data_IF_121988641744
#
_entry.id   IF_121988641744
#
_cell.length_a   1.000
_cell.length_b   1.000
_cell.length_c   1.000
_cell.angle_alpha   90.00
_cell.angle_beta   90.00
_cell.angle_gamma   90.00
#
_symmetry.space_group_name_H-M   'P 1'
#
loop_
_entity.id
_entity.type
_entity.pdbx_description
1 polymer ?
#
# COMPACT_ATOMS: atom_id res chain seq x y z
N UNK A 1 -37.80 40.57 9.61
CA UNK A 1 -37.15 40.04 10.57
C UNK A 1 -37.00 38.08 10.50
N UNK A 2 -36.26 37.41 9.90
CA UNK A 2 -35.28 36.66 10.10
C UNK A 2 -33.98 36.47 9.19
N UNK A 3 -32.99 36.99 8.90
CA UNK A 3 -32.02 36.79 8.13
C UNK A 3 -31.09 35.89 8.10
N UNK A 4 -31.52 34.86 6.59
CA UNK A 4 -30.78 33.93 6.06
C UNK A 4 -29.25 33.99 5.84
N UNK A 5 -28.78 34.37 6.97
CA UNK A 5 -27.37 34.83 7.27
C UNK A 5 -26.49 33.34 6.38
N UNK A 6 -25.97 32.87 5.35
CA UNK A 6 -25.19 32.18 4.69
C UNK A 6 -24.61 31.30 5.92
N UNK A 7 -24.64 30.31 6.01
CA UNK A 7 -24.01 28.96 6.62
C UNK A 7 -23.66 28.12 5.20
N UNK A 8 -22.67 28.99 4.61
CA UNK A 8 -21.61 28.69 3.72
C UNK A 8 -20.49 28.28 4.81
N UNK A 9 -19.30 27.26 5.05
CA UNK A 9 -18.67 26.86 5.87
C UNK A 9 -17.59 28.07 5.62
N UNK A 10 -17.20 28.75 6.64
CA UNK A 10 -16.34 29.71 6.53
C UNK A 10 -14.83 29.55 5.44
N UNK A 11 -14.98 30.24 4.80
CA UNK A 11 -13.45 30.30 3.56
C UNK A 11 -12.41 30.27 4.69
N UNK A 12 -11.86 29.16 5.14
CA UNK A 12 -10.55 29.18 5.75
C UNK A 12 -9.38 28.82 4.83
N UNK A 13 -9.14 30.49 4.52
CA UNK A 13 -8.03 31.09 4.41
C UNK A 13 -7.26 31.51 5.33
N UNK A 14 -6.05 30.56 5.17
CA UNK A 14 -4.78 31.18 5.88
C UNK A 14 -4.58 30.11 6.95
N UNK A 15 -5.24 28.72 6.99
CA UNK A 15 -4.82 27.62 8.46
C UNK A 15 -3.14 26.96 7.84
N UNK A 16 -1.96 27.12 8.69
CA UNK A 16 -1.17 26.04 8.38
C UNK A 16 -1.18 25.02 8.03
N UNK A 17 -0.12 24.10 7.95
CA UNK A 17 -0.31 22.33 7.87
C UNK A 17 -0.52 21.87 9.07
N UNK A 18 0.60 22.67 9.84
CA UNK A 18 0.32 22.29 11.53
C UNK A 18 -1.06 22.49 12.14
N UNK A 19 -2.10 23.53 11.81
CA UNK A 19 -3.27 23.88 12.37
C UNK A 19 -4.59 22.81 11.53
N UNK A 20 -3.61 22.59 10.68
CA UNK A 20 -5.10 21.38 9.59
C UNK A 20 -4.81 19.84 10.30
N UNK A 21 -3.22 19.69 11.10
CA UNK A 21 -2.98 18.64 11.43
C UNK A 21 -3.83 18.46 12.73
N UNK A 22 -3.55 19.35 13.28
CA UNK A 22 -4.53 19.66 14.99
C UNK A 22 -5.82 19.81 14.72
N UNK A 23 -6.41 20.11 13.96
CA UNK A 23 -7.78 19.67 13.71
C UNK A 23 -8.15 18.82 13.28
N UNK A 24 -7.52 17.96 12.55
CA UNK A 24 -7.99 16.38 11.78
C UNK A 24 -7.51 15.85 12.96
N UNK A 25 -6.67 16.46 13.78
CA UNK A 25 -6.73 14.86 15.38
C UNK A 25 -7.19 15.19 16.62
N UNK A 26 -7.90 16.72 16.31
CA UNK A 26 -9.05 16.50 17.00
C UNK A 26 -10.44 15.90 17.19
N UNK A 27 -10.18 16.03 15.69
CA UNK A 27 -11.98 15.47 15.35
C UNK A 27 -11.33 13.68 15.55
N UNK A 28 -10.29 13.25 15.04
CA UNK A 28 -10.08 11.61 15.30
C UNK A 28 -10.15 11.58 17.05
N UNK A 29 -9.36 12.15 17.62
CA UNK A 29 -10.04 11.91 19.15
C UNK A 29 -11.53 12.16 19.60
N UNK A 30 -12.05 13.10 19.28
CA UNK A 30 -13.97 12.73 19.63
C UNK A 30 -14.14 11.88 19.21
N UNK A 31 -13.66 11.01 18.06
CA UNK A 31 -14.55 9.94 17.59
C UNK A 31 -13.95 8.72 18.39
N UNK A 32 -12.92 9.12 19.17
CA UNK A 32 -12.15 7.92 19.97
C UNK A 32 -11.30 6.82 19.38
N UNK A 33 -10.41 7.70 18.02
CA UNK A 33 -9.85 7.28 16.91
C UNK A 33 -8.11 7.70 17.20
N UNK A 34 -7.39 6.30 17.29
CA UNK A 34 -5.90 7.52 17.01
C UNK A 34 -6.01 7.53 15.49
N UNK A 35 -4.61 8.63 15.14
CA UNK A 35 -4.33 8.65 13.77
C UNK A 35 -3.41 7.45 13.15
N UNK A 36 -3.03 6.46 14.30
CA UNK A 36 -2.28 5.16 13.66
C UNK A 36 -3.70 4.46 12.80
N UNK A 37 -5.12 4.31 13.80
CA UNK A 37 -6.25 3.27 13.36
C UNK A 37 -6.99 4.43 12.44
N UNK A 38 -6.83 5.60 12.22
CA UNK A 38 -7.89 6.05 11.08
C UNK A 38 -6.29 5.55 9.52
N UNK A 39 -5.57 6.13 9.53
CA UNK A 39 -4.39 5.75 8.19
C UNK A 39 -4.20 4.09 8.16
N UNK A 40 -4.17 3.05 9.37
CA UNK A 40 -4.47 1.38 9.37
C UNK A 40 -6.17 1.37 8.26
N UNK A 41 -7.30 1.89 8.99
CA UNK A 41 -8.50 2.04 8.24
C UNK A 41 -8.95 2.31 7.02
N UNK A 42 -8.01 3.22 6.98
CA UNK A 42 -8.35 4.03 5.27
C UNK A 42 -7.75 3.34 4.53
N UNK A 43 -6.28 2.70 4.64
CA UNK A 43 -5.71 2.13 3.72
C UNK A 43 -6.12 0.80 3.31
N UNK A 44 -6.55 -0.05 4.49
CA UNK A 44 -7.35 -1.26 4.27
C UNK A 44 -9.14 -1.95 4.10
N UNK A 45 -9.56 -0.59 5.13
CA UNK A 45 -10.66 -1.06 4.59
C UNK A 45 -11.58 -1.06 3.09
N UNK A 46 -12.03 -2.15 2.85
CA UNK A 46 -12.99 -2.13 1.49
C UNK A 46 -14.00 -1.44 1.12
N UNK A 47 -14.07 0.01 0.93
CA UNK A 47 -15.00 0.71 0.74
C UNK A 47 -15.19 1.53 -0.37
N UNK A 48 -15.49 1.96 -1.87
CA UNK A 48 -15.36 2.51 -2.99
C UNK A 48 -15.02 3.50 -2.77
N UNK A 49 -15.08 4.64 -1.75
CA UNK A 49 -14.72 6.04 -1.73
C UNK A 49 -13.68 5.89 -1.18
N UNK A 50 -13.11 5.27 0.03
CA UNK A 50 -11.75 5.05 0.18
C UNK A 50 -10.73 4.48 -0.95
N UNK A 51 -11.05 3.77 -1.40
CA UNK A 51 -10.51 3.06 -2.83
C UNK A 51 -10.16 4.58 -3.42
N UNK A 52 -10.71 5.14 -3.89
CA UNK A 52 -10.91 6.08 -4.31
C UNK A 52 -10.11 7.52 -3.70
N UNK A 53 -10.00 7.25 -2.56
CA UNK A 53 -9.03 8.44 -2.32
C UNK A 53 -7.49 7.97 -2.31
N UNK A 54 -7.67 6.85 -2.21
CA UNK A 54 -6.04 6.18 -2.07
C UNK A 54 -5.29 5.60 -3.40
N UNK A 55 -6.58 6.08 -4.90
CA UNK A 55 -5.97 5.41 -5.83
C UNK A 55 -4.73 5.99 -6.71
N UNK A 56 -4.34 7.04 -6.05
CA UNK A 56 -3.18 7.38 -6.64
C UNK A 56 -1.11 7.37 -5.63
N UNK A 57 -1.86 6.71 -4.39
CA UNK A 57 -0.75 6.26 -3.78
C UNK A 57 0.62 5.39 -4.50
N UNK A 58 -0.27 4.26 -5.34
CA UNK A 58 0.32 3.50 -5.78
C UNK A 58 0.54 3.55 -7.42
N UNK A 59 0.41 5.11 -7.48
CA UNK A 59 0.55 5.48 -9.28
C UNK A 59 2.23 6.02 -9.19
N UNK A 60 2.59 6.06 -10.78
CA UNK A 60 3.54 6.59 -10.94
C UNK A 60 3.84 8.21 -10.11
N UNK A 61 2.47 9.19 -10.03
CA UNK A 61 3.18 10.01 -9.16
C UNK A 61 3.39 10.34 -8.14
N UNK A 62 2.56 9.07 -6.89
CA UNK A 62 2.15 8.60 -6.15
C UNK A 62 3.37 7.86 -5.43
N UNK A 63 4.53 7.42 -6.21
CA UNK A 63 5.44 6.77 -5.56
C UNK A 63 6.02 7.27 -4.62
N UNK A 64 7.02 8.55 -5.19
CA UNK A 64 7.50 9.22 -4.40
C UNK A 64 6.98 9.95 -2.94
N UNK A 65 5.99 10.36 -2.85
CA UNK A 65 5.44 11.00 -1.76
C UNK A 65 5.14 9.65 -0.34
N UNK A 66 4.46 8.38 -1.51
CA UNK A 66 4.17 7.61 -0.15
C UNK A 66 5.17 6.91 0.28
N UNK A 67 6.66 6.78 -0.96
CA UNK A 67 7.73 5.99 -0.19
C UNK A 67 8.60 7.41 0.69
N UNK A 68 8.11 8.62 0.70
CA UNK A 68 8.74 9.47 1.95
C UNK A 68 7.85 9.45 3.13
N UNK A 69 6.21 9.25 3.32
CA UNK A 69 5.38 9.03 4.24
C UNK A 69 6.13 7.52 5.18
N UNK A 70 6.66 6.45 4.34
CA UNK A 70 6.98 5.08 5.10
C UNK A 70 8.54 5.52 5.47
N UNK A 71 9.39 6.61 4.97
CA UNK A 71 10.56 6.57 5.56
C UNK A 71 10.55 7.94 6.78
N UNK A 72 9.58 8.44 6.69
CA UNK A 72 9.16 9.35 7.56
C UNK A 72 9.05 8.72 9.51
N UNK A 73 8.10 7.43 8.89
CA UNK A 73 7.56 6.59 10.09
C UNK A 73 8.71 5.63 10.72
N UNK A 74 9.65 5.38 9.19
CA UNK A 74 10.80 4.38 9.70
C UNK A 74 12.01 5.17 10.40
N UNK A 75 11.88 6.70 10.30
CA UNK A 75 12.98 7.59 10.99
C UNK A 75 12.72 7.65 12.20
N UNK A 76 11.00 7.58 12.73
CA UNK A 76 10.52 7.10 13.96
C UNK A 76 11.05 6.18 14.85
N UNK A 77 10.91 5.09 14.09
CA UNK A 77 11.81 4.06 14.74
C UNK A 77 12.89 3.77 15.42
N UNK A 78 14.10 4.31 14.29
CA UNK A 78 15.35 4.96 14.23
C UNK A 78 15.85 5.62 15.64
N UNK A 79 14.81 6.37 16.14
CA UNK A 79 15.18 6.99 17.05
C UNK A 79 15.71 6.48 19.04
N UNK A 80 15.30 5.17 18.21
CA UNK A 80 15.92 4.30 19.47
C UNK A 80 16.44 3.18 19.42
N UNK A 81 17.34 2.22 20.21
CA UNK A 81 18.00 1.15 19.56
C UNK A 81 17.09 -0.14 19.48
N UNK A 82 15.86 0.04 20.54
CA UNK A 82 14.94 -0.84 20.69
C UNK A 82 14.03 -0.98 19.03
N UNK A 83 13.93 0.63 18.73
CA UNK A 83 12.86 0.39 17.60
C UNK A 83 13.67 0.07 16.07
N UNK A 84 15.05 0.60 16.64
CA UNK A 84 15.81 0.32 15.16
C UNK A 84 15.95 -1.08 14.69
N UNK A 85 16.02 -1.77 15.53
CA UNK A 85 16.27 -3.18 15.81
C UNK A 85 14.71 -3.63 15.24
N UNK A 86 13.60 -3.19 15.77
CA UNK A 86 12.12 -3.55 15.09
C UNK A 86 12.18 -3.27 13.88
N UNK A 87 12.56 -2.07 13.38
CA UNK A 87 12.45 -1.82 11.76
C UNK A 87 13.37 -2.28 11.48
N UNK A 88 14.68 -2.79 11.24
CA UNK A 88 15.22 -3.91 10.80
C UNK A 88 15.08 -5.30 10.66
N UNK A 89 14.60 -6.08 11.89
CA UNK A 89 13.64 -7.07 11.65
C UNK A 89 12.72 -7.20 10.53
N UNK A 90 11.75 -6.20 10.56
CA UNK A 90 10.81 -6.20 10.13
C UNK A 90 10.79 -5.97 8.22
N UNK A 91 11.85 -5.31 8.00
CA UNK A 91 12.30 -5.15 6.84
C UNK A 91 13.45 -6.09 6.24
N UNK A 92 13.83 -7.30 6.77
CA UNK A 92 14.47 -8.68 6.68
C UNK A 92 13.71 -9.47 6.48
N UNK A 93 12.00 -9.01 7.12
CA UNK A 93 11.17 -10.02 6.89
C UNK A 93 10.66 -10.05 5.50
N UNK A 94 10.06 -9.02 5.39
CA UNK A 94 9.49 -8.42 4.08
C UNK A 94 10.98 -8.70 2.96
N UNK A 95 11.86 -8.44 2.67
CA UNK A 95 12.90 -8.92 2.02
C UNK A 95 12.99 -10.64 1.44
N UNK A 96 12.54 -11.23 2.61
CA UNK A 96 12.89 -12.53 2.55
C UNK A 96 11.45 -13.49 2.19
N UNK A 97 10.48 -12.89 2.15
CA UNK A 97 9.00 -12.80 1.49
C UNK A 97 8.96 -12.74 0.52
N UNK A 98 9.50 -11.40 -0.33
CA UNK A 98 9.60 -11.59 -1.40
C UNK A 98 10.72 -12.12 -2.25
N UNK A 99 11.43 -12.71 -1.86
CA UNK A 99 12.23 -13.47 -2.30
C UNK A 99 11.90 -15.23 -2.53
N UNK A 100 10.57 -15.48 -1.48
CA UNK A 100 9.76 -16.80 -1.60
C UNK A 100 9.21 -17.03 -2.90
N UNK A 101 8.89 -15.51 -2.43
CA UNK A 101 7.49 -15.30 -4.39
C UNK A 101 8.03 -15.48 -5.72
N UNK A 102 9.28 -14.99 -5.68
CA UNK A 102 9.95 -14.87 -6.38
C UNK A 102 10.35 -16.70 -6.94
N UNK A 103 10.81 -17.07 -6.04
CA UNK A 103 11.57 -18.88 -5.91
C UNK A 103 10.22 -19.73 -6.82
N UNK A 104 9.13 -19.36 -6.41
CA UNK A 104 7.70 -19.82 -6.76
C UNK A 104 7.34 -19.32 -7.81
N UNK A 105 7.57 -18.74 -8.38
CA UNK A 105 6.98 -18.01 -9.92
C UNK A 105 8.16 -19.02 -10.78
N UNK A 106 9.43 -18.99 -10.51
CA UNK A 106 10.41 -19.35 -11.52
C UNK A 106 10.19 -20.97 -11.33
N UNK A 107 9.96 -21.40 -10.00
CA UNK A 107 9.99 -23.13 -10.26
C UNK A 107 8.74 -23.48 -10.92
N UNK A 108 7.22 -22.53 -11.20
CA UNK A 108 6.29 -22.75 -11.48
C UNK A 108 6.78 -22.22 -13.18
N UNK A 109 7.06 -21.71 -13.35
CA UNK A 109 7.16 -21.21 -15.21
C UNK A 109 8.56 -22.65 -15.77
N UNK A 110 9.43 -22.86 -14.63
CA UNK A 110 10.51 -23.94 -14.96
C UNK A 110 9.36 -25.37 -15.52
N UNK A 111 8.39 -25.94 -14.29
CA UNK A 111 7.54 -26.93 -14.58
C UNK A 111 6.85 -26.64 -15.86
N UNK A 112 6.08 -25.52 -16.37
CA UNK A 112 5.45 -25.08 -17.33
C UNK A 112 6.03 -25.55 -18.42
N UNK A 113 7.50 -24.77 -18.64
CA UNK A 113 8.11 -25.36 -20.05
C UNK A 113 8.79 -26.70 -20.18
N UNK A 114 9.02 -27.34 -19.29
CA UNK A 114 8.88 -28.61 -18.88
C UNK A 114 7.86 -29.33 -19.62
N UNK A 115 6.50 -29.10 -19.04
CA UNK A 115 5.24 -29.95 -19.50
C UNK A 115 5.55 -29.40 -20.99
N UNK A 116 5.29 -28.60 -21.83
CA UNK A 116 5.48 -27.79 -22.86
C UNK A 116 6.59 -28.98 -24.00
N UNK A 117 7.48 -28.97 -23.63
CA UNK A 117 8.45 -29.47 -24.26
C UNK A 117 8.05 -31.39 -24.17
N UNK A 118 7.68 -31.67 -22.52
CA UNK A 118 6.97 -33.30 -23.65
C UNK A 118 6.08 -32.75 -24.46
N UNK A 119 5.39 -32.35 -24.18
CA UNK A 119 3.89 -32.26 -25.43
C UNK A 119 4.72 -32.36 -27.29
N UNK A 120 5.26 -31.45 -27.11
CA UNK A 120 6.24 -30.94 -28.53
C UNK A 120 7.19 -32.05 -28.90
N UNK A 121 7.40 -33.46 -28.01
CA UNK A 121 8.12 -34.83 -28.29
C UNK A 121 7.22 -35.73 -28.90
N UNK A 122 6.08 -35.60 -29.11
CA UNK A 122 5.01 -36.44 -29.22
C UNK A 122 5.47 -36.86 -30.83
N UNK A 123 6.08 -37.77 -31.48
CA UNK A 123 6.10 -38.24 -32.98
C UNK A 123 5.23 -38.23 -33.53
N UNK A 124 4.75 -36.90 -34.25
CA UNK A 124 3.90 -37.39 -35.55
C UNK A 124 3.98 -39.13 -36.40
N UNK A 125 3.73 -40.23 -35.86
CA UNK A 125 3.70 -41.34 -35.97
C UNK A 125 2.32 -41.26 -37.70
N UNK A 126 2.77 -40.52 -38.79
CA UNK A 126 2.19 -41.21 -40.17
C UNK A 126 2.51 -41.83 -40.11
N UNK A 127 1.49 -43.45 -40.63
CA UNK A 127 1.98 -44.55 -40.56
C UNK A 127 2.34 -44.54 -42.06
N UNK A 128 3.70 -45.58 -42.21
CA UNK A 128 3.55 -46.57 -43.89
C UNK A 128 2.22 -47.17 -44.26
N UNK A 129 2.39 -47.16 -45.09
CA UNK A 129 1.38 -48.02 -45.93
C UNK A 129 1.39 -47.98 -47.32
N UNK A 130 2.10 -49.06 -48.03
CA UNK A 130 2.09 -49.29 -49.37
C UNK A 130 2.04 -48.53 -50.66
#
# INVERSE_FOLDING_TARGET
>A
MVSHRNIWPRKISGTSDEEKIHLICGKLLGMKMSPKQFITGFLTKKNSLLRYRRRTWTTKYGWTPTIKLVQVIADDFRKTREGSARWAWFIQAEGNQHRRETTLEDLSKAHALLHVNSLKKVPSMSETGD
#
